data_IF_922088855633
#
_entry.id   IF_922088855633
#
_cell.length_a   1.000
_cell.length_b   1.000
_cell.length_c   1.000
_cell.angle_alpha   90.00
_cell.angle_beta   90.00
_cell.angle_gamma   90.00
#
_symmetry.space_group_name_H-M   'P 1'
#
loop_
_entity.id
_entity.type
_entity.pdbx_description
1 polymer ?
#
# COMPACT_ATOMS: atom_id res chain seq x y z
N UNK A 1 5.62 -14.15 -15.36
CA UNK A 1 4.50 -13.80 -14.18
C UNK A 1 4.27 -14.59 -13.34
N UNK A 2 4.33 -14.40 -11.98
CA UNK A 2 3.80 -15.03 -11.03
C UNK A 2 2.43 -15.58 -11.71
N UNK A 3 2.03 -16.88 -11.17
CA UNK A 3 0.18 -17.18 -11.11
C UNK A 3 -0.30 -15.92 -10.23
N UNK A 4 -1.73 -15.50 -10.02
CA UNK A 4 -2.32 -14.93 -8.75
C UNK A 4 -2.83 -16.06 -8.48
N UNK A 5 -2.94 -16.48 -6.84
CA UNK A 5 -3.33 -17.63 -6.32
C UNK A 5 -4.52 -17.14 -5.46
N UNK A 6 -4.69 -15.54 -4.76
CA UNK A 6 -5.75 -15.39 -4.25
C UNK A 6 -5.72 -14.06 -4.52
N UNK A 7 -7.05 -13.43 -4.29
CA UNK A 7 -7.02 -11.78 -4.16
C UNK A 7 -7.92 -11.64 -2.88
N UNK A 8 -7.64 -10.78 -2.47
CA UNK A 8 -8.31 -10.32 -0.85
C UNK A 8 -8.48 -8.85 -1.03
N UNK A 9 -9.04 -8.81 -0.14
CA UNK A 9 -10.39 -7.50 0.49
C UNK A 9 -9.97 -6.67 1.58
N UNK A 10 -8.68 -6.17 1.68
CA UNK A 10 -8.87 -5.96 3.00
C UNK A 10 -9.72 -4.69 3.24
N UNK A 11 -9.98 -4.64 4.72
CA UNK A 11 -11.03 -3.25 4.87
C UNK A 11 -10.75 -2.73 5.73
N UNK A 12 -10.94 -1.79 6.53
CA UNK A 12 -10.35 -0.90 7.26
C UNK A 12 -11.76 -0.41 8.36
N UNK A 13 -10.89 -0.10 9.84
CA UNK A 13 -12.28 0.06 11.15
C UNK A 13 -12.81 1.45 9.92
N UNK A 14 -13.67 2.44 10.49
CA UNK A 14 -14.96 3.33 10.41
C UNK A 14 -13.42 4.42 10.07
N UNK A 15 -12.96 4.63 11.57
CA UNK A 15 -11.74 5.72 11.55
C UNK A 15 -10.85 5.76 10.57
N UNK A 16 -9.91 4.32 10.13
CA UNK A 16 -9.31 4.82 9.15
C UNK A 16 -10.46 5.50 7.69
N UNK A 17 -11.01 4.59 7.28
CA UNK A 17 -11.53 5.71 5.66
C UNK A 17 -12.00 6.98 6.12
N UNK A 18 -12.70 7.00 7.56
CA UNK A 18 -12.99 8.57 7.73
C UNK A 18 -11.75 9.33 7.74
N UNK A 19 -10.58 9.36 8.50
CA UNK A 19 -9.23 9.52 8.12
C UNK A 19 -8.77 10.09 6.42
N UNK A 20 -9.18 9.02 6.05
CA UNK A 20 -8.77 8.86 4.35
C UNK A 20 -9.29 9.89 3.48
N UNK A 21 -10.38 9.72 4.03
CA UNK A 21 -11.52 10.36 3.15
C UNK A 21 -11.63 12.22 3.23
N UNK A 22 -11.47 12.13 4.55
CA UNK A 22 -11.36 13.60 5.31
C UNK A 22 -9.55 13.96 4.64
N UNK A 23 -8.53 13.17 4.15
CA UNK A 23 -7.64 14.04 4.10
C UNK A 23 -7.88 14.21 2.37
N UNK A 24 -8.28 12.86 1.73
CA UNK A 24 -8.61 13.16 -0.04
C UNK A 24 -9.34 14.47 0.00
N UNK A 25 -10.46 14.65 0.49
CA UNK A 25 -11.38 15.81 0.52
C UNK A 25 -9.90 17.45 0.99
N UNK A 26 -10.03 17.21 1.82
CA UNK A 26 -8.77 18.41 2.02
C UNK A 26 -7.83 18.51 0.80
N UNK A 27 -7.24 18.05 0.35
CA UNK A 27 -6.29 17.51 -1.28
C UNK A 27 -6.95 18.19 -2.17
N UNK A 28 -8.28 17.38 -2.23
CA UNK A 28 -9.46 18.33 -3.33
C UNK A 28 -9.51 19.75 -3.64
N UNK A 29 -9.86 19.90 -1.99
CA UNK A 29 -10.52 21.52 -1.99
C UNK A 29 -8.91 22.11 -2.40
N UNK A 30 -7.53 22.08 -1.53
CA UNK A 30 -6.58 22.52 -1.66
C UNK A 30 -6.11 22.75 -3.25
N UNK A 31 -6.07 21.76 -3.93
CA UNK A 31 -5.37 21.82 -5.03
C UNK A 31 -6.44 21.80 -6.43
N UNK A 32 -7.95 21.56 -6.23
CA UNK A 32 -8.66 21.47 -7.28
C UNK A 32 -8.64 20.22 -8.20
N UNK A 33 -7.68 19.18 -8.28
CA UNK A 33 -8.18 18.35 -8.44
C UNK A 33 -9.02 16.98 -7.88
N UNK A 34 -9.50 16.63 -9.38
CA UNK A 34 -10.89 15.63 -9.22
C UNK A 34 -10.36 15.00 -8.24
N UNK A 35 -10.77 13.94 -7.12
CA UNK A 35 -10.85 12.58 -6.37
C UNK A 35 -9.52 13.11 -5.90
N UNK A 36 -9.24 14.05 -5.82
CA UNK A 36 -7.96 14.79 -5.08
C UNK A 36 -6.39 13.86 -5.78
N UNK A 37 -6.71 13.96 -7.15
CA UNK A 37 -5.74 13.06 -7.83
C UNK A 37 -5.68 11.71 -7.53
N UNK A 38 -6.36 10.76 -6.84
CA UNK A 38 -6.11 9.41 -6.49
C UNK A 38 -5.85 8.56 -7.48
N UNK A 39 -4.84 7.47 -7.60
CA UNK A 39 -4.50 6.09 -7.79
C UNK A 39 -4.54 4.97 -7.40
N UNK A 40 -4.39 4.03 -8.11
CA UNK A 40 -4.63 2.85 -7.70
C UNK A 40 -2.70 2.06 -7.64
N UNK A 41 -2.09 2.11 -6.73
CA UNK A 41 -0.68 1.49 -6.65
C UNK A 41 -0.27 0.34 -6.14
N UNK A 42 0.66 -0.49 -6.44
CA UNK A 42 1.32 -1.26 -5.44
C UNK A 42 2.25 -1.26 -4.62
N UNK A 43 2.60 -1.90 -4.01
CA UNK A 43 3.34 -1.63 -2.56
C UNK A 43 3.40 -3.25 -2.05
N UNK A 44 5.21 -3.27 -2.40
CA UNK A 44 5.27 -4.76 -2.42
C UNK A 44 6.25 -4.75 -0.79
N UNK A 45 6.08 -5.62 -0.14
CA UNK A 45 6.48 -5.72 1.67
C UNK A 45 7.25 -7.07 2.35
N UNK A 46 7.86 -7.10 3.58
CA UNK A 46 8.11 -8.67 3.92
C UNK A 46 6.96 -9.16 4.23
N UNK A 47 6.59 -10.22 3.86
CA UNK A 47 5.35 -11.05 4.48
C UNK A 47 6.15 -11.97 5.54
N UNK A 48 6.29 -11.83 6.86
CA UNK A 48 6.45 -12.79 7.53
C UNK A 48 5.70 -13.96 8.58
N UNK A 49 4.45 -14.45 7.84
CA UNK A 49 3.58 -15.24 7.99
C UNK A 49 2.66 -16.27 7.02
N UNK A 50 1.90 -16.67 7.43
CA UNK A 50 1.05 -17.40 6.24
C UNK A 50 -0.43 -17.31 6.46
N UNK A 51 -0.98 -15.41 6.81
CA UNK A 51 -1.55 -14.97 6.11
C UNK A 51 -1.95 -15.27 4.70
N UNK A 52 -3.66 -15.90 4.33
CA UNK A 52 -4.26 -15.89 3.50
C UNK A 52 -3.67 -17.49 2.74
N UNK A 53 -2.78 -18.14 3.37
CA UNK A 53 -2.89 -19.47 2.49
C UNK A 53 -3.77 -20.30 2.45
N UNK A 54 -4.19 -20.38 3.72
CA UNK A 54 -5.83 -20.93 3.89
C UNK A 54 -6.71 -20.22 3.71
N UNK A 55 -8.02 -20.64 3.55
CA UNK A 55 -9.15 -19.89 3.33
C UNK A 55 -9.79 -19.23 4.91
N UNK A 56 -9.71 -20.10 5.61
CA UNK A 56 -9.73 -19.47 7.57
C UNK A 56 -8.62 -19.16 7.66
N UNK A 57 -7.28 -18.85 6.90
CA UNK A 57 -6.31 -18.52 7.78
C UNK A 57 -6.04 -16.96 7.79
N UNK A 58 -7.02 -15.81 8.17
CA UNK A 58 -6.91 -14.98 7.67
C UNK A 58 -6.64 -13.88 9.29
N UNK A 59 -6.06 -14.37 9.93
CA UNK A 59 -5.84 -13.88 11.27
C UNK A 59 -4.28 -13.17 10.79
N UNK A 60 -4.54 -12.00 11.77
CA UNK A 60 -3.03 -11.10 11.21
C UNK A 60 -2.11 -11.58 12.59
N UNK A 61 -0.79 -12.00 12.32
CA UNK A 61 0.20 -12.42 13.38
C UNK A 61 1.03 -10.69 13.86
N UNK A 62 1.53 -10.64 14.87
CA UNK A 62 2.02 -9.91 15.68
C UNK A 62 2.96 -9.17 14.80
N UNK A 63 2.43 -7.21 14.37
CA UNK A 63 3.04 -6.72 13.59
C UNK A 63 4.49 -6.63 13.83
N UNK A 64 5.13 -6.63 14.97
CA UNK A 64 6.38 -6.58 15.06
C UNK A 64 7.48 -7.85 14.26
N UNK A 65 6.57 -8.82 13.96
CA UNK A 65 7.30 -9.70 12.70
C UNK A 65 6.64 -9.86 11.83
N UNK A 66 5.81 -8.91 11.08
CA UNK A 66 5.75 -8.88 10.02
C UNK A 66 5.35 -7.63 9.43
N UNK A 67 5.99 -6.84 8.76
CA UNK A 67 5.75 -5.53 7.77
C UNK A 67 4.53 -6.11 7.12
N UNK A 68 3.64 -7.16 6.24
CA UNK A 68 2.93 -7.04 5.72
C UNK A 68 1.56 -6.85 6.97
N UNK A 69 1.51 -7.34 7.96
CA UNK A 69 0.23 -7.55 9.29
C UNK A 69 0.37 -6.19 9.83
N UNK A 70 1.42 -5.37 9.60
CA UNK A 70 1.60 -4.28 10.92
C UNK A 70 0.73 -3.78 9.63
N UNK A 71 1.35 -3.21 8.03
CA UNK A 71 0.31 -2.50 7.47
C UNK A 71 -1.09 -2.96 6.67
N UNK A 72 -1.36 -3.91 7.23
CA UNK A 72 -3.31 -4.34 7.65
C UNK A 72 -3.48 -4.13 8.96
N UNK A 73 -2.87 -3.78 9.50
CA UNK A 73 -3.28 -3.57 11.21
C UNK A 73 -3.39 -1.88 11.30
N UNK A 74 -2.54 -1.05 11.30
CA UNK A 74 -2.03 -0.03 11.62
C UNK A 74 -1.71 1.03 10.21
N UNK A 75 -1.92 0.62 9.21
CA UNK A 75 -1.73 1.43 7.65
C UNK A 75 -0.26 1.88 7.88
N UNK A 76 -0.08 2.58 7.15
CA UNK A 76 1.65 3.04 7.00
C UNK A 76 1.98 3.63 7.99
N UNK A 77 2.06 3.36 9.38
CA UNK A 77 2.43 4.61 10.24
C UNK A 77 3.95 4.74 9.96
N UNK A 78 4.23 6.20 10.69
CA UNK A 78 5.57 6.46 11.00
C UNK A 78 6.02 5.70 11.83
N UNK A 79 6.25 4.99 13.10
CA UNK A 79 6.91 4.65 14.19
C UNK A 79 6.81 2.88 14.07
N UNK A 80 6.12 2.87 13.05
CA UNK A 80 6.57 1.07 12.67
C UNK A 80 7.59 0.84 12.09
N UNK A 81 7.99 -0.36 12.46
CA UNK A 81 9.38 -1.44 11.68
C UNK A 81 8.86 -1.65 10.57
N UNK A 82 7.53 -1.93 10.16
CA UNK A 82 6.91 -2.41 9.09
C UNK A 82 7.15 -1.46 8.48
N UNK A 83 7.98 -0.04 7.76
CA UNK A 83 8.29 0.34 6.40
C UNK A 83 9.66 -0.22 6.64
N UNK A 84 9.64 -1.48 6.22
CA UNK A 84 10.82 -2.58 6.35
C UNK A 84 12.23 -1.82 7.04
N UNK A 85 12.14 -1.82 8.08
CA UNK A 85 13.63 -1.44 9.19
C UNK A 85 15.20 -1.72 8.79
N UNK A 86 15.39 -0.44 8.12
CA UNK A 86 17.17 -0.54 7.97
C UNK A 86 17.68 0.14 7.18
N UNK A 87 16.79 0.41 6.51
CA UNK A 87 17.59 1.27 5.23
C UNK A 87 17.09 2.86 4.94
N UNK A 88 16.65 3.81 5.99
CA UNK A 88 16.74 5.06 5.48
C UNK A 88 18.07 5.85 4.93
N UNK A 89 19.04 5.15 4.15
CA UNK A 89 19.73 5.83 3.79
C UNK A 89 19.79 5.47 1.82
N UNK A 90 18.96 4.65 1.16
CA UNK A 90 19.26 4.53 0.00
C UNK A 90 17.90 4.99 -0.69
N UNK A 91 16.76 5.64 -0.40
CA UNK A 91 15.35 5.66 -0.98
C UNK A 91 16.21 7.18 -2.59
N UNK A 92 16.29 6.84 -3.27
CA UNK A 92 16.01 7.54 -4.23
C UNK A 92 15.60 9.41 -4.28
N UNK A 93 14.67 9.23 -3.59
CA UNK A 93 13.58 10.36 -3.09
C UNK A 93 13.41 10.90 -1.55
N UNK A 94 14.18 10.48 -0.82
CA UNK A 94 14.11 10.61 0.82
C UNK A 94 13.16 9.62 1.34
N UNK A 95 12.68 9.77 2.18
CA UNK A 95 12.10 9.28 3.23
C UNK A 95 10.58 9.16 2.87
N UNK A 96 10.00 7.79 2.77
CA UNK A 96 8.42 8.11 2.44
C UNK A 96 8.05 6.62 2.03
N UNK A 97 6.95 6.51 1.74
CA UNK A 97 6.15 5.09 1.49
C UNK A 97 6.40 4.88 -0.14
N UNK A 98 6.95 4.28 -0.53
CA UNK A 98 7.19 3.90 -2.06
C UNK A 98 6.20 3.29 -2.53
N UNK A 99 5.46 3.17 -3.53
CA UNK A 99 4.45 2.80 -4.40
C UNK A 99 4.99 2.74 -6.16
N UNK A 100 3.77 2.05 -6.48
CA UNK A 100 4.61 1.94 -8.44
C UNK A 100 3.16 0.94 -8.65
N UNK A 101 2.65 1.84 -10.23
CA UNK A 101 1.81 1.50 -10.87
C UNK A 101 2.29 0.28 -11.51
N UNK A 102 2.86 -0.35 -11.42
CA UNK A 102 3.76 -1.57 -12.03
C UNK A 102 3.55 -2.65 -10.98
N UNK A 103 3.22 -4.08 -11.66
CA UNK A 103 2.89 -5.11 -10.13
C UNK A 103 4.56 -5.51 -10.31
N UNK A 104 4.98 -5.89 -11.36
CA UNK A 104 6.75 -6.43 -11.16
C UNK A 104 7.64 -5.76 -10.79
N UNK A 105 7.50 -4.56 -10.52
CA UNK A 105 8.10 -3.62 -10.20
C UNK A 105 7.85 -3.47 -8.71
N UNK A 106 6.71 -3.76 -7.93
CA UNK A 106 6.30 -3.47 -6.49
C UNK A 106 7.12 -5.34 -6.01
N UNK A 107 6.19 -6.64 -7.14
CA UNK A 107 6.90 -7.59 -6.39
C UNK A 107 8.87 -7.84 -6.47
N UNK A 108 9.48 -7.16 -7.00
CA UNK A 108 10.75 -7.29 -6.79
C UNK A 108 10.73 -6.62 -5.47
N UNK A 109 10.29 -5.96 -4.58
CA UNK A 109 10.41 -5.30 -3.23
C UNK A 109 9.36 -6.04 -1.98
N UNK A 110 8.92 -6.96 -2.79
CA UNK A 110 8.56 -8.34 -1.62
C UNK A 110 8.75 -9.36 -1.40
N UNK A 111 9.30 -9.63 -0.07
CA UNK A 111 10.07 -10.81 0.33
C UNK A 111 9.02 -11.81 1.13
N UNK A 112 9.37 -12.88 1.07
CA UNK A 112 8.68 -14.09 2.00
C UNK A 112 9.76 -14.40 2.71
N UNK A 113 9.07 -14.23 3.91
CA UNK A 113 9.76 -14.92 5.37
C UNK A 113 9.03 -15.99 6.11
N UNK A 114 8.19 -15.88 6.05
CA UNK A 114 7.36 -16.74 6.85
C UNK A 114 7.04 -18.10 6.66
N UNK A 115 8.15 -18.40 5.65
CA UNK A 115 8.22 -19.58 5.10
C UNK A 115 7.05 -20.42 4.63
N UNK A 116 6.03 -19.85 3.52
CA UNK A 116 5.21 -19.60 2.45
C UNK A 116 5.77 -19.90 1.44
N UNK A 117 4.93 -20.40 0.91
CA UNK A 117 4.73 -20.70 -1.27
C UNK A 117 4.66 -19.47 -1.64
N UNK A 118 3.96 -18.78 -1.15
CA UNK A 118 3.52 -17.19 -1.42
C UNK A 118 3.91 -16.20 -1.11
N UNK A 119 4.17 -15.15 -2.39
CA UNK A 119 4.36 -13.82 -1.89
C UNK A 119 3.10 -12.96 -2.04
N UNK A 120 3.39 -12.05 -1.68
CA UNK A 120 2.12 -11.13 -0.96
C UNK A 120 2.78 -9.74 -1.73
N UNK A 121 1.45 -9.02 -2.35
CA UNK A 121 1.51 -7.66 -2.85
C UNK A 121 0.30 -6.87 -2.28
N UNK A 122 0.49 -5.71 -1.80
CA UNK A 122 -0.57 -4.58 -1.48
C UNK A 122 -1.38 -3.78 -2.47
N UNK A 123 -2.35 -3.54 -2.89
CA UNK A 123 -2.61 -2.59 -3.95
C UNK A 123 -3.50 -1.97 -3.23
N UNK A 124 -3.46 -0.49 -2.92
CA UNK A 124 -3.63 0.72 -2.67
C UNK A 124 -4.25 1.67 -3.15
N UNK A 125 -5.17 2.39 -3.15
CA UNK A 125 -5.36 3.61 -2.84
C UNK A 125 -5.01 4.82 -2.56
N UNK A 126 -4.02 5.44 -2.82
CA UNK A 126 -3.29 6.77 -3.41
C UNK A 126 -3.66 8.22 -3.27
N UNK A 127 -3.91 9.26 -2.45
CA UNK A 127 -3.86 10.35 -2.70
C UNK A 127 -2.95 10.95 -3.13
N UNK A 128 -2.46 11.47 -5.00
CA UNK A 128 -1.22 11.91 -5.19
C UNK A 128 -0.95 13.59 -4.90
N UNK A 129 -2.57 14.25 -4.83
CA UNK A 129 -2.38 15.76 -4.69
C UNK A 129 -1.96 16.24 -5.90
N UNK A 130 -0.97 17.18 -5.75
CA UNK A 130 0.32 17.33 -6.64
C UNK A 130 1.71 17.02 -6.65
N UNK A 131 1.44 16.35 -7.68
CA UNK A 131 2.66 15.16 -7.76
C UNK A 131 4.08 16.02 -7.86
N UNK A 132 4.87 16.07 -7.50
CA UNK A 132 6.09 16.01 -8.05
C UNK A 132 7.32 14.95 -9.40
N UNK A 133 7.48 15.24 -10.33
CA UNK A 133 8.02 14.49 -11.31
C UNK A 133 9.55 14.42 -11.32
N UNK A 134 10.03 13.57 -11.78
CA UNK A 134 11.72 13.60 -11.15
C UNK A 134 12.36 12.60 -12.24
N UNK A 135 13.03 12.50 -13.34
CA UNK A 135 13.44 11.49 -13.68
C UNK A 135 14.65 11.56 -12.96
N UNK A 136 15.43 12.15 -12.33
CA UNK A 136 16.60 12.17 -11.72
C UNK A 136 16.34 11.72 -10.07
N UNK A 137 17.63 11.16 -9.09
CA UNK A 137 17.45 10.77 -7.99
C UNK A 137 17.26 12.31 -7.50
N UNK A 138 16.40 12.32 -6.23
CA UNK A 138 16.71 13.76 -5.41
C UNK A 138 17.19 13.27 -3.85
N UNK A 139 18.85 13.61 -4.30
CA UNK A 139 19.42 13.32 -3.31
C UNK A 139 19.20 13.99 -2.29
N UNK A 140 18.80 15.35 -2.55
CA UNK A 140 18.40 16.85 -1.65
C UNK A 140 17.14 16.39 -0.66
N UNK A 141 16.55 15.24 -1.25
CA UNK A 141 15.21 15.60 -0.70
C UNK A 141 15.31 13.88 0.35
N UNK A 142 16.66 13.76 0.74
CA UNK A 142 16.89 13.00 2.14
C UNK A 142 17.05 14.23 3.18
N UNK A 143 16.73 15.33 2.76
CA UNK A 143 16.68 15.91 4.29
C UNK A 143 15.29 17.12 4.15
N UNK A 144 14.45 16.55 3.18
CA UNK A 144 12.93 17.72 3.50
C UNK A 144 11.86 16.80 2.82
N UNK A 145 10.98 16.54 3.81
CA UNK A 145 9.86 15.45 3.66
C UNK A 145 9.11 16.27 2.38
N UNK A 146 9.20 15.56 1.36
CA UNK A 146 8.34 15.42 -0.02
C UNK A 146 7.16 14.46 0.58
N UNK A 147 5.41 14.97 0.22
CA UNK A 147 4.25 14.19 0.42
C UNK A 147 4.28 14.03 -1.40
N UNK A 148 4.52 12.98 -1.39
CA UNK A 148 4.38 11.72 -2.85
C UNK A 148 5.41 11.92 -3.97
N UNK A 149 5.86 11.35 -4.39
CA UNK A 149 6.38 11.22 -5.86
C UNK A 149 5.81 10.10 -6.74
N UNK A 150 6.07 10.14 -8.13
CA UNK A 150 4.96 9.40 -8.54
C UNK A 150 6.19 8.32 -10.23
N UNK A 151 5.71 7.57 -10.48
CA UNK A 151 5.88 7.23 -11.74
C UNK A 151 4.91 6.54 -12.52
N UNK A 152 4.53 6.73 -13.65
CA UNK A 152 3.58 6.22 -14.53
C UNK A 152 3.15 4.74 -14.66
N UNK A 153 1.98 4.06 -15.21
CA UNK A 153 0.39 4.78 -15.79
C UNK A 153 -0.75 4.25 -15.67
N UNK A 154 -2.03 4.80 -16.26
CA UNK A 154 -3.06 4.91 -16.79
C UNK A 154 -4.46 3.27 -15.56
N UNK A 155 -5.21 3.95 -15.43
CA UNK A 155 -6.48 3.55 -15.62
C UNK A 155 -7.77 2.85 -14.69
N UNK A 156 -8.58 3.23 -14.15
CA UNK A 156 -10.14 2.89 -13.57
C UNK A 156 -10.66 2.31 -12.55
N UNK A 157 -11.55 3.27 -12.01
CA UNK A 157 -13.00 2.66 -11.08
C UNK A 157 -13.17 1.20 -10.22
N UNK A 158 -14.63 2.20 -9.56
CA UNK A 158 -14.66 1.98 -8.38
C UNK A 158 -15.87 1.27 -7.72
N UNK A 159 -16.23 0.75 -5.86
CA UNK A 159 -17.76 1.14 -5.55
C UNK A 159 -17.01 0.45 -4.14
N UNK A 160 -17.66 1.09 -3.15
CA UNK A 160 -17.95 0.90 -1.63
C UNK A 160 -18.93 0.31 -0.55
N UNK A 161 -18.73 -0.62 0.06
CA UNK A 161 -19.94 -0.05 1.47
C UNK A 161 -18.77 -1.29 2.80
N UNK A 162 -19.54 -0.54 3.50
CA UNK A 162 -19.03 -1.22 5.50
C UNK A 162 -18.77 -2.07 6.12
N UNK A 163 -17.80 -1.84 7.11
CA UNK A 163 -17.14 -3.15 7.45
C UNK A 163 -17.81 -3.76 8.48
N UNK A 164 -17.75 -5.49 7.63
CA UNK A 164 -16.84 -6.20 8.52
C UNK A 164 -15.74 -7.11 7.90
N UNK A 165 -15.08 -7.66 8.46
CA UNK A 165 -13.04 -7.71 7.94
C UNK A 165 -14.06 -9.23 7.32
N UNK A 166 -14.25 -9.32 6.16
CA UNK A 166 -14.44 -10.18 5.10
C UNK A 166 -13.20 -10.48 3.91
N UNK A 167 -12.49 -10.93 4.22
CA UNK A 167 -11.69 -11.97 3.33
C UNK A 167 -12.71 -12.51 2.32
N UNK A 168 -12.88 -12.12 1.16
CA UNK A 168 -13.99 -12.83 0.48
C UNK A 168 -13.19 -12.95 -0.60
N UNK A 169 -13.12 -13.94 -1.36
CA UNK A 169 -12.68 -14.46 -3.04
C UNK A 169 -13.30 -13.92 -3.50
N UNK A 170 -13.31 -13.76 -5.17
CA UNK A 170 -14.01 -13.00 -6.49
C UNK A 170 -15.10 -14.07 -6.85
N UNK A 171 -15.66 -15.24 -6.32
CA UNK A 171 -15.81 -16.40 -6.65
C UNK A 171 -17.58 -15.80 -6.18
N UNK A 172 -18.09 -14.71 -6.21
CA UNK A 172 -19.39 -14.25 -5.79
C UNK A 172 -19.57 -12.73 -6.18
N UNK A 173 -19.59 -12.52 -7.37
CA UNK A 173 -19.61 -11.32 -7.65
C UNK A 173 -20.88 -11.52 -9.54
N UNK A 174 -21.71 -11.96 -9.14
CA UNK A 174 -22.41 -12.21 -10.38
C UNK A 174 -24.03 -11.36 -9.60
#
# INVERSE_FOLDING_TARGET
MPSIYKIYRITCSAQYIERFESYKAQIERRTGYSDANCIRSWHGTVRGCRVGDRDDGTALCPPSRCSLCSIIEDSYGASSESSGERRHAWGRFGTGIYTTCTSSKAFDSAKEKGGSDYTALLLNEVTMGEPYYSERNLDDLKKVGLTVLYVGSSAHSTTTAPFRLRLRRRSAWA
#
